data_IF_643403743846
#
_entry.id   IF_643403743846
#
_cell.length_a   1.000
_cell.length_b   1.000
_cell.length_c   1.000
_cell.angle_alpha   90.00
_cell.angle_beta   90.00
_cell.angle_gamma   90.00
#
_symmetry.space_group_name_H-M   'P 1'
#
loop_
_entity.id
_entity.type
_entity.pdbx_description
1 polymer ?
#
# COMPACT_ATOMS: atom_id res chain seq x y z
N UNK A 1 -5.51 8.60 -0.78
CA UNK A 1 -6.95 9.68 -0.45
C UNK A 1 -6.97 10.76 -1.24
N UNK A 2 -5.93 11.48 -1.48
CA UNK A 2 -6.33 12.09 -2.49
C UNK A 2 -6.88 12.07 -3.98
N UNK A 3 -6.17 10.84 -4.45
CA UNK A 3 -7.64 9.84 -5.27
C UNK A 3 -8.94 10.15 -5.12
N UNK A 4 -9.50 9.97 -4.13
CA UNK A 4 -10.82 9.18 -3.54
C UNK A 4 -11.98 10.67 -4.05
N UNK A 5 -11.16 11.47 -3.50
CA UNK A 5 -11.83 12.93 -3.17
C UNK A 5 -11.73 13.41 -4.92
N UNK A 6 -10.73 12.72 -5.66
CA UNK A 6 -11.04 13.07 -7.34
C UNK A 6 -12.17 12.03 -8.64
N UNK A 7 -12.66 11.24 -7.55
CA UNK A 7 -14.06 10.37 -8.10
C UNK A 7 -13.37 9.00 -8.20
N UNK A 8 -11.77 8.69 -7.99
CA UNK A 8 -11.19 7.51 -8.49
C UNK A 8 -11.05 7.01 -7.15
N UNK A 9 -11.29 5.49 -7.44
CA UNK A 9 -11.15 4.05 -6.29
C UNK A 9 -9.77 3.03 -6.53
N UNK A 10 -9.47 2.29 -5.47
CA UNK A 10 -8.34 1.98 -6.08
C UNK A 10 -8.63 0.55 -5.34
N UNK A 11 -8.00 -0.45 -5.60
CA UNK A 11 -7.83 -2.47 -5.23
C UNK A 11 -6.81 -2.44 -5.30
N UNK A 12 -6.73 -3.26 -4.43
CA UNK A 12 -5.45 -4.32 -3.89
C UNK A 12 -5.72 -5.63 -4.81
N UNK A 13 -4.97 -5.71 -6.27
CA UNK A 13 -4.80 -7.17 -6.57
C UNK A 13 -3.94 -8.13 -5.68
N UNK A 14 -4.52 -8.73 -5.14
CA UNK A 14 -3.82 -9.47 -3.88
C UNK A 14 -3.62 -11.02 -4.59
N UNK A 15 -4.26 -11.33 -5.47
CA UNK A 15 -4.21 -12.25 -6.43
C UNK A 15 -2.73 -12.95 -6.55
N UNK A 16 -1.85 -11.70 -7.23
CA UNK A 16 -0.54 -12.17 -8.26
C UNK A 16 0.28 -12.71 -6.67
N UNK A 17 1.33 -13.66 -7.04
CA UNK A 17 2.44 -13.84 -6.20
C UNK A 17 3.55 -12.93 -7.27
N UNK A 18 4.97 -13.23 -6.11
CA UNK A 18 5.89 -12.46 -6.34
C UNK A 18 6.70 -12.58 -7.85
N UNK A 19 6.73 -13.56 -8.32
CA UNK A 19 7.04 -14.21 -9.95
C UNK A 19 6.48 -13.75 -10.62
N UNK A 20 4.77 -13.42 -10.60
CA UNK A 20 4.71 -13.06 -11.71
C UNK A 20 4.47 -11.49 -11.23
N UNK A 21 4.24 -10.76 -10.18
CA UNK A 21 4.83 -9.28 -10.11
C UNK A 21 6.14 -8.77 -10.47
N UNK A 22 7.41 -9.92 -10.88
CA UNK A 22 8.51 -9.43 -10.79
C UNK A 22 8.55 -9.28 -12.09
N UNK A 23 7.57 -10.37 -13.09
CA UNK A 23 7.62 -10.56 -14.52
C UNK A 23 6.82 -8.82 -14.74
N UNK A 24 5.68 -8.89 -14.16
CA UNK A 24 4.70 -7.37 -14.81
C UNK A 24 5.78 -6.06 -15.07
N UNK A 25 6.77 -6.47 -13.78
CA UNK A 25 7.09 -4.88 -13.60
C UNK A 25 9.14 -5.05 -14.81
N UNK A 26 9.22 -6.18 -14.96
CA UNK A 26 10.33 -6.29 -15.99
C UNK A 26 11.55 -6.64 -15.12
N UNK A 27 11.39 -7.61 -13.97
CA UNK A 27 12.58 -6.85 -12.76
C UNK A 27 13.60 -8.47 -12.72
N UNK A 28 13.00 -9.39 -13.39
CA UNK A 28 13.45 -10.98 -13.86
C UNK A 28 14.50 -10.92 -15.22
N UNK A 29 14.56 -9.34 -15.21
CA UNK A 29 15.45 -9.57 -16.67
C UNK A 29 16.78 -8.84 -15.46
N UNK A 30 16.49 -8.82 -14.29
CA UNK A 30 18.48 -8.42 -13.40
C UNK A 30 18.63 -9.09 -12.82
N UNK A 31 20.45 -9.24 -12.66
CA UNK A 31 20.77 -10.44 -11.94
C UNK A 31 20.48 -10.60 -10.62
N UNK A 32 20.09 -11.73 -10.22
CA UNK A 32 20.16 -12.21 -8.76
C UNK A 32 21.24 -11.89 -7.49
N UNK A 33 20.60 -11.26 -6.42
CA UNK A 33 21.69 -10.77 -5.24
C UNK A 33 21.86 -11.80 -4.50
N UNK A 34 23.23 -12.53 -4.50
CA UNK A 34 23.79 -13.52 -3.79
C UNK A 34 23.79 -12.84 -2.31
N UNK A 35 23.01 -13.22 -1.31
CA UNK A 35 22.90 -12.94 -0.04
C UNK A 35 24.15 -13.40 0.72
N UNK A 36 24.59 -12.34 1.04
CA UNK A 36 26.40 -12.59 2.21
C UNK A 36 25.61 -13.80 2.96
N UNK A 37 26.67 -14.40 3.69
CA UNK A 37 26.46 -15.27 5.26
C UNK A 37 26.26 -14.56 6.54
N UNK A 38 27.01 -13.26 6.59
CA UNK A 38 26.90 -12.42 7.49
C UNK A 38 26.88 -10.87 7.19
N UNK A 39 26.43 -9.94 8.24
CA UNK A 39 26.51 -8.49 7.28
C UNK A 39 27.62 -7.92 6.58
N UNK A 40 27.67 -6.89 5.81
CA UNK A 40 28.89 -6.81 5.32
C UNK A 40 28.53 -5.31 4.61
N UNK A 41 29.45 -4.74 4.77
CA UNK A 41 29.87 -3.28 4.10
C UNK A 41 30.80 -3.42 2.51
N UNK A 42 30.71 -2.59 1.79
CA UNK A 42 31.36 -2.27 0.54
C UNK A 42 30.54 -2.15 -0.40
N UNK A 43 31.26 -1.70 -1.71
CA UNK A 43 30.58 -1.39 -2.96
C UNK A 43 29.71 -2.50 -3.60
N UNK A 44 28.34 -2.99 -3.45
CA UNK A 44 27.52 -3.56 -4.13
C UNK A 44 26.16 -3.07 -4.46
N UNK A 45 26.45 -2.42 -5.74
CA UNK A 45 25.10 -2.03 -6.59
C UNK A 45 23.85 -2.99 -6.58
N UNK A 46 24.57 -4.32 -6.92
CA UNK A 46 23.80 -5.07 -7.14
C UNK A 46 22.43 -5.37 -5.75
N UNK A 47 22.57 -4.51 -4.85
CA UNK A 47 22.08 -4.95 -3.48
C UNK A 47 20.42 -3.55 -3.19
N UNK A 48 20.91 -2.74 -4.56
CA UNK A 48 19.70 -1.60 -4.66
C UNK A 48 18.71 -2.02 -5.88
N UNK A 49 18.50 -3.31 -5.98
CA UNK A 49 17.15 -4.24 -6.82
C UNK A 49 16.14 -3.51 -6.30
N UNK A 50 14.90 -3.31 -6.94
CA UNK A 50 13.84 -3.61 -6.61
C UNK A 50 12.90 -5.11 -5.82
N UNK A 51 11.90 -4.66 -4.90
CA UNK A 51 11.27 -5.82 -4.98
C UNK A 51 9.85 -5.47 -5.25
N UNK A 52 8.99 -6.21 -6.06
CA UNK A 52 7.86 -6.19 -5.87
C UNK A 52 7.12 -6.68 -5.22
N UNK A 53 5.69 -5.99 -4.60
CA UNK A 53 5.17 -5.92 -3.22
C UNK A 53 3.57 -6.57 -3.57
N UNK A 54 3.04 -5.18 -4.36
CA UNK A 54 1.79 -5.33 -4.51
C UNK A 54 1.54 -4.51 -5.89
N UNK A 55 0.28 -4.99 -6.42
CA UNK A 55 -0.29 -3.90 -7.28
C UNK A 55 -2.02 -3.37 -7.06
N UNK A 56 -1.88 -2.13 -7.79
CA UNK A 56 -3.13 -1.21 -7.14
C UNK A 56 -3.64 -1.43 -8.62
N UNK A 57 -5.17 -1.50 -8.49
CA UNK A 57 -5.59 -0.90 -9.40
C UNK A 57 -6.63 0.03 -9.35
N UNK A 58 -6.44 1.01 -10.12
CA UNK A 58 -6.80 2.42 -9.82
C UNK A 58 -8.32 2.89 -11.26
N UNK A 59 -9.16 2.88 -10.69
CA UNK A 59 -10.70 3.06 -11.29
C UNK A 59 -11.31 4.36 -11.00
N UNK A 60 -12.29 4.59 -11.89
CA UNK A 60 -13.25 5.47 -11.44
C UNK A 60 -14.45 5.25 -10.61
N UNK A 61 -14.44 5.75 -9.78
CA UNK A 61 -15.81 5.66 -8.44
C UNK A 61 -17.27 5.36 -9.01
N UNK A 62 -17.97 3.88 -8.99
CA UNK A 62 -19.03 3.70 -9.34
C UNK A 62 -18.63 3.09 -10.91
N UNK A 63 -18.18 3.13 -11.15
CA UNK A 63 -17.85 2.35 -12.41
C UNK A 63 -18.42 0.76 -11.56
N UNK A 64 -19.09 -0.10 -13.05
CA UNK A 64 -19.43 -1.39 -12.50
C UNK A 64 -18.37 -2.33 -11.47
N UNK A 65 -18.50 -3.34 -10.80
CA UNK A 65 -17.80 -4.29 -10.50
C UNK A 65 -17.09 -5.36 -11.54
N UNK A 66 -16.10 -4.77 -11.35
CA UNK A 66 -15.25 -5.60 -12.62
C UNK A 66 -14.77 -6.73 -11.48
N UNK A 67 -14.47 -8.23 -12.26
CA UNK A 67 -13.68 -9.20 -11.54
C UNK A 67 -12.22 -9.23 -12.15
N UNK A 68 -10.85 -9.58 -11.73
CA UNK A 68 -9.85 -9.83 -12.33
C UNK A 68 -9.68 -10.91 -12.61
N UNK A 69 -9.90 -11.41 -13.93
CA UNK A 69 -9.27 -12.83 -14.09
C UNK A 69 -7.96 -13.00 -14.05
N UNK A 70 -7.42 -13.24 -12.60
CA UNK A 70 -5.83 -13.65 -13.04
C UNK A 70 -5.04 -14.73 -13.62
N UNK A 71 -5.94 -15.63 -13.87
CA UNK A 71 -5.23 -16.70 -15.23
C UNK A 71 -4.96 -16.01 -16.61
N UNK A 72 -6.47 -15.33 -17.12
CA UNK A 72 -6.10 -14.47 -18.05
C UNK A 72 -4.79 -13.23 -17.98
N UNK A 73 -4.80 -12.79 -16.86
CA UNK A 73 -4.16 -11.40 -17.11
C UNK A 73 -2.36 -12.44 -16.90
N UNK A 74 -2.17 -13.44 -15.47
CA UNK A 74 -1.08 -14.42 -15.95
C UNK A 74 -0.73 -14.77 -17.82
N UNK A 75 -1.49 -15.24 -18.05
CA UNK A 75 -1.16 -15.39 -19.43
C UNK A 75 -0.36 -14.49 -20.42
N UNK A 76 -1.21 -13.09 -20.08
CA UNK A 76 -0.44 -11.63 -20.45
C UNK A 76 0.82 -11.33 -20.14
N UNK A 77 0.86 -11.56 -18.77
CA UNK A 77 2.55 -11.10 -18.17
C UNK A 77 3.71 -12.40 -18.72
N UNK A 78 3.17 -13.34 -19.19
CA UNK A 78 4.31 -14.14 -20.05
C UNK A 78 4.79 -13.18 -21.43
N UNK A 79 4.07 -12.76 -21.85
CA UNK A 79 4.20 -11.56 -23.39
C UNK A 79 5.21 -10.48 -22.76
N UNK A 80 5.11 -9.83 -21.54
CA UNK A 80 5.95 -9.18 -21.14
C UNK A 80 7.41 -9.53 -20.85
N UNK A 81 7.46 -10.80 -20.61
CA UNK A 81 9.31 -11.33 -20.48
C UNK A 81 9.76 -11.32 -22.21
N UNK A 82 8.79 -10.66 -23.07
CA UNK A 82 9.62 -10.67 -24.32
C UNK A 82 9.67 -9.21 -24.94
N UNK A 83 9.45 -7.98 -23.98
CA UNK A 83 9.43 -6.83 -24.00
C UNK A 83 11.03 -6.45 -23.90
N UNK A 84 11.54 -5.60 -24.51
CA UNK A 84 12.86 -4.86 -24.04
C UNK A 84 13.13 -3.71 -22.98
N UNK A 85 14.00 -4.14 -22.15
CA UNK A 85 14.19 -3.33 -20.87
C UNK A 85 14.83 -1.90 -21.58
N UNK A 86 14.24 -0.84 -21.45
CA UNK A 86 14.46 0.15 -21.63
C UNK A 86 14.94 0.80 -20.65
N UNK A 87 16.07 2.00 -20.31
CA UNK A 87 16.62 2.53 -19.35
C UNK A 87 17.54 2.07 -18.44
N UNK A 88 18.24 2.15 -17.38
CA UNK A 88 19.82 2.58 -16.45
C UNK A 88 18.88 2.63 -15.11
N UNK A 89 18.97 1.55 -14.19
CA UNK A 89 18.28 1.93 -12.59
C UNK A 89 19.48 3.01 -12.39
N UNK A 90 19.28 3.92 -11.42
CA UNK A 90 19.68 4.99 -10.58
C UNK A 90 20.35 4.47 -9.87
N UNK A 91 21.79 4.73 -9.24
CA UNK A 91 22.31 4.26 -8.15
C UNK A 91 22.29 5.37 -6.97
N UNK A 92 21.97 4.83 -6.25
CA UNK A 92 21.08 5.49 -4.95
C UNK A 92 22.56 6.11 -3.80
N UNK A 93 23.47 4.76 -4.01
CA UNK A 93 24.52 4.95 -2.81
C UNK A 93 25.69 4.67 -3.58
N UNK A 94 27.26 5.17 -2.54
CA UNK A 94 28.66 4.60 -3.57
C UNK A 94 28.70 4.12 -2.32
N UNK A 95 28.36 3.31 -1.43
CA UNK A 95 29.35 2.39 -0.67
C UNK A 95 27.17 1.79 0.29
N UNK A 96 27.39 0.41 0.35
CA UNK A 96 26.25 -0.01 1.08
C UNK A 96 26.40 -1.42 2.17
N UNK A 97 25.66 -1.05 2.80
CA UNK A 97 25.51 -2.02 4.15
C UNK A 97 24.85 -3.25 4.04
N UNK A 98 25.11 -4.34 3.70
CA UNK A 98 24.11 -5.55 3.59
C UNK A 98 24.04 -5.89 5.18
N UNK A 99 22.55 -5.94 5.18
CA UNK A 99 22.06 -6.80 6.29
C UNK A 99 21.23 -7.99 5.63
N UNK A 100 21.94 -9.27 5.93
CA UNK A 100 22.06 -10.63 5.50
C UNK A 100 20.17 -11.12 5.81
N UNK A 101 20.09 -10.39 7.15
CA UNK A 101 18.68 -10.67 7.78
C UNK A 101 17.42 -10.12 6.42
N UNK A 102 18.06 -8.96 6.12
CA UNK A 102 16.48 -7.61 5.48
C UNK A 102 16.35 -9.05 4.44
N UNK A 103 17.24 -9.26 3.58
CA UNK A 103 17.49 -10.18 2.40
C UNK A 103 16.48 -11.53 2.56
N UNK A 104 17.49 -12.57 3.53
CA UNK A 104 16.48 -13.40 3.86
C UNK A 104 15.28 -13.75 4.43
N UNK A 105 14.88 -12.77 4.80
CA UNK A 105 13.30 -12.32 5.15
C UNK A 105 12.67 -12.24 3.98
N UNK A 106 12.99 -11.32 3.19
CA UNK A 106 12.82 -10.77 1.65
C UNK A 106 12.05 -12.14 1.00
N UNK A 107 13.18 -13.02 0.85
CA UNK A 107 12.99 -14.07 0.58
C UNK A 107 12.41 -14.93 0.91
N UNK A 108 12.30 -15.48 2.47
CA UNK A 108 11.23 -16.41 2.99
C UNK A 108 9.52 -15.25 3.09
N UNK A 109 9.43 -14.52 2.99
CA UNK A 109 8.14 -13.53 2.93
C UNK A 109 7.62 -13.54 1.31
N UNK A 110 8.11 -14.07 0.79
CA UNK A 110 7.81 -14.28 -1.24
C UNK A 110 6.62 -14.58 -1.28
N UNK A 111 5.24 -13.78 -1.53
CA UNK A 111 4.11 -14.84 -1.98
C UNK A 111 3.96 -15.42 -2.89
N UNK A 112 3.08 -16.91 -2.76
CA UNK A 112 3.37 -17.37 -3.71
C UNK A 112 2.12 -16.97 -4.05
N UNK A 113 1.93 -18.07 -5.63
CA UNK A 113 0.26 -17.32 -6.37
C UNK A 113 -0.44 -17.91 -5.44
N UNK A 114 -1.72 -17.03 -5.33
CA UNK A 114 -2.66 -17.08 -4.76
C UNK A 114 -4.09 -16.72 -5.82
N UNK A 115 -4.28 -17.36 -6.84
CA UNK A 115 -5.53 -16.89 -7.68
C UNK A 115 -6.65 -16.87 -6.98
N UNK A 116 -6.74 -17.80 -5.75
CA UNK A 116 -8.15 -17.50 -5.20
C UNK A 116 -8.31 -16.75 -4.54
N UNK A 117 -7.82 -15.91 -3.89
CA UNK A 117 -7.85 -14.78 -2.89
C UNK A 117 -7.90 -13.68 -3.04
N UNK A 118 -8.88 -12.91 -3.57
CA UNK A 118 -9.30 -11.21 -3.70
C UNK A 118 -9.21 -11.14 -2.83
N UNK A 119 -8.85 -10.46 -1.86
CA UNK A 119 -8.74 -9.52 -0.46
C UNK A 119 -9.72 -8.37 -0.67
N UNK A 120 -11.09 -8.65 -1.46
CA UNK A 120 -12.31 -7.91 -1.70
C UNK A 120 -12.17 -7.40 -0.08
N UNK A 121 -11.63 -5.77 0.12
CA UNK A 121 -11.69 -4.77 0.72
C UNK A 121 -13.36 -4.39 0.73
N UNK A 122 -13.94 -5.14 1.92
CA UNK A 122 -15.36 -4.36 1.96
C UNK A 122 -15.58 -2.71 2.23
N UNK A 123 -16.10 -1.78 1.53
CA UNK A 123 -16.36 -1.01 1.46
C UNK A 123 -15.92 -0.05 2.62
N UNK A 124 -15.43 1.08 3.04
CA UNK A 124 -15.09 1.34 3.91
C UNK A 124 -16.37 2.28 4.75
N UNK A 125 -16.83 1.19 5.98
CA UNK A 125 -17.78 2.28 6.63
C UNK A 125 -17.45 3.62 7.59
N UNK A 126 -18.03 4.49 7.76
CA UNK A 126 -17.66 5.53 8.50
C UNK A 126 -17.97 5.19 9.87
N UNK A 127 -17.45 5.61 11.29
CA UNK A 127 -17.73 5.11 12.40
C UNK A 127 -18.95 6.30 12.78
N UNK A 128 -19.95 5.81 13.71
CA UNK A 128 -20.83 7.03 14.02
C UNK A 128 -20.22 7.47 14.99
N UNK A 129 -19.25 6.80 15.68
CA UNK A 129 -18.34 7.66 16.93
C UNK A 129 -17.55 8.89 16.26
N UNK A 130 -17.70 9.50 14.86
CA UNK A 130 -17.03 9.93 14.20
C UNK A 130 -17.89 11.14 14.27
N UNK A 131 -17.45 12.23 14.72
CA UNK A 131 -18.23 13.53 14.54
C UNK A 131 -18.38 14.51 13.19
N UNK A 132 -19.20 14.30 12.12
CA UNK A 132 -19.07 14.74 10.80
C UNK A 132 -19.58 16.56 11.09
N UNK A 133 -20.16 16.20 12.17
CA UNK A 133 -19.95 18.22 12.35
C UNK A 133 -18.96 18.70 12.86
N UNK A 134 -17.73 17.90 13.24
CA UNK A 134 -16.46 18.78 13.55
C UNK A 134 -15.89 18.98 12.47
N UNK A 135 -15.77 18.65 10.90
CA UNK A 135 -15.17 18.41 10.09
C UNK A 135 -16.17 19.59 8.21
N UNK A 136 -17.86 19.75 9.46
CA UNK A 136 -18.25 20.44 8.07
C UNK A 136 -17.77 22.03 7.83
N UNK A 137 -17.37 22.00 6.37
CA UNK A 137 -16.89 23.06 5.81
C UNK A 137 -15.69 23.00 5.51
N UNK A 138 -14.63 21.87 5.92
CA UNK A 138 -13.18 21.47 5.14
C UNK A 138 -13.35 20.90 3.90
N UNK A 139 -12.73 21.25 2.92
CA UNK A 139 -12.03 21.10 1.81
C UNK A 139 -11.18 19.63 1.64
N UNK A 140 -11.07 18.91 1.42
CA UNK A 140 -9.94 17.55 1.61
C UNK A 140 -8.50 18.60 1.08
N UNK A 141 -8.94 18.86 -0.17
CA UNK A 141 -7.77 19.88 -1.44
C UNK A 141 -7.12 20.78 -0.57
N UNK A 142 -7.72 21.35 0.34
CA UNK A 142 -7.20 22.83 0.68
C UNK A 142 -6.32 21.95 2.25
N UNK A 143 -7.05 21.03 2.62
CA UNK A 143 -6.62 19.93 4.15
C UNK A 143 -4.93 19.51 3.23
N UNK A 144 -5.16 18.85 2.70
CA UNK A 144 -3.96 18.24 1.94
C UNK A 144 -2.92 19.52 1.61
N UNK A 145 -3.06 20.57 0.83
CA UNK A 145 -2.20 21.59 0.43
C UNK A 145 -1.90 22.23 1.76
N UNK A 146 -3.04 22.59 2.60
CA UNK A 146 -2.28 23.33 4.19
C UNK A 146 -1.18 22.41 4.92
N UNK A 147 -1.34 21.17 4.89
CA UNK A 147 -0.87 20.08 6.22
C UNK A 147 0.37 20.51 6.05
N UNK A 148 1.41 20.75 7.15
CA UNK A 148 2.55 21.01 7.63
C UNK A 148 2.68 20.17 8.79
N UNK A 149 4.14 19.51 9.08
CA UNK A 149 4.53 19.13 9.98
C UNK A 149 4.68 20.20 11.08
N UNK A 150 3.72 19.71 12.50
CA UNK A 150 4.08 20.64 13.35
C UNK A 150 4.68 20.37 14.48
N UNK A 151 6.09 21.29 14.09
CA UNK A 151 6.77 20.82 14.88
C UNK A 151 7.60 21.96 16.33
N UNK A 152 6.30 22.79 16.93
CA UNK A 152 6.26 23.64 18.24
C UNK A 152 4.51 24.05 18.29
N UNK A 153 4.23 23.54 19.68
CA UNK A 153 3.26 24.34 19.82
C UNK A 153 2.72 25.32 21.14
N UNK A 154 1.84 25.81 21.36
CA UNK A 154 2.25 27.39 21.87
C UNK A 154 1.83 27.48 23.27
N UNK A 155 2.03 25.76 23.74
CA UNK A 155 1.77 25.31 25.02
C UNK A 155 0.66 26.26 26.28
N UNK A 156 -0.23 26.28 25.29
CA UNK A 156 -1.28 27.36 25.86
C UNK A 156 -2.63 26.44 25.55
N UNK A 157 -2.82 26.51 24.35
CA UNK A 157 -3.81 25.96 22.96
C UNK A 157 -4.29 24.27 23.89
N UNK A 158 -5.31 24.16 24.43
CA UNK A 158 -5.79 22.53 24.77
C UNK A 158 -6.77 22.16 23.56
N UNK A 159 -6.79 20.83 23.74
CA UNK A 159 -7.78 20.17 22.92
C UNK A 159 -8.35 19.26 23.56
N UNK A 160 -9.93 19.26 23.24
CA UNK A 160 -10.62 18.98 24.35
C UNK A 160 -10.89 17.05 24.14
N UNK A 161 -11.11 16.71 25.01
CA UNK A 161 -10.70 15.01 24.99
C UNK A 161 -11.08 14.37 24.42
N UNK A 162 -12.53 14.90 24.01
CA UNK A 162 -13.57 14.09 22.68
C UNK A 162 -12.62 13.83 21.62
N UNK A 163 -12.62 15.49 20.99
CA UNK A 163 -11.66 15.67 20.20
C UNK A 163 -10.39 14.79 19.96
N UNK A 164 -9.51 14.80 20.68
CA UNK A 164 -8.52 14.21 20.72
C UNK A 164 -8.83 12.83 20.24
N UNK A 165 -9.40 12.25 21.03
CA UNK A 165 -10.10 10.62 21.03
C UNK A 165 -11.18 10.62 20.01
N UNK A 166 -11.28 11.56 18.89
CA UNK A 166 -12.21 11.23 17.73
C UNK A 166 -11.06 11.16 16.93
N UNK A 167 -9.82 12.37 16.75
CA UNK A 167 -8.47 11.98 16.23
C UNK A 167 -7.97 10.71 15.61
N UNK A 168 -7.57 10.08 17.29
CA UNK A 168 -7.17 9.01 17.25
C UNK A 168 -8.11 7.49 17.05
N UNK A 169 -9.27 7.72 16.62
CA UNK A 169 -10.07 6.90 16.55
C UNK A 169 -10.52 7.17 14.40
N UNK A 170 -9.78 7.77 13.97
CA UNK A 170 -9.59 7.99 12.63
C UNK A 170 -8.16 7.00 12.00
N UNK A 171 -7.39 6.82 13.10
CA UNK A 171 -5.94 6.05 13.27
C UNK A 171 -5.81 4.88 13.03
N UNK A 172 -6.96 4.42 13.97
CA UNK A 172 -7.16 3.20 14.31
C UNK A 172 -8.24 2.37 12.87
N UNK A 173 -7.57 0.76 13.09
CA UNK A 173 -8.27 -0.32 11.97
C UNK A 173 -9.95 0.13 12.58
N UNK A 174 -10.35 -0.71 11.22
CA UNK A 174 -12.04 -0.71 11.74
C UNK A 174 -12.01 -2.39 11.72
N UNK A 175 -12.22 -2.97 13.42
CA UNK A 175 -12.33 -4.32 13.78
C UNK A 175 -13.54 -4.97 13.40
N UNK A 176 -14.85 -4.13 12.97
CA UNK A 176 -16.06 -4.42 13.23
C UNK A 176 -17.13 -3.83 12.51
N UNK A 177 -17.80 -4.33 11.87
CA UNK A 177 -19.44 -3.43 11.50
C UNK A 177 -19.85 -3.00 12.46
N UNK A 178 -21.13 -2.33 12.12
CA UNK A 178 -22.17 -1.81 13.30
C UNK A 178 -22.91 -2.83 13.67
N UNK A 179 -23.08 -4.13 13.08
CA UNK A 179 -23.61 -5.66 13.85
C UNK A 179 -22.92 -6.21 14.89
N UNK A 180 -21.49 -5.77 14.97
CA UNK A 180 -20.59 -6.67 15.63
C UNK A 180 -19.99 -7.85 14.53
N UNK A 181 -19.81 -7.81 13.47
CA UNK A 181 -19.56 -8.70 12.31
C UNK A 181 -18.05 -8.24 12.11
N UNK A 182 -16.92 -9.21 11.83
CA UNK A 182 -15.47 -9.04 11.42
C UNK A 182 -16.04 -8.05 9.93
N UNK A 183 -14.91 -7.31 9.32
CA UNK A 183 -15.25 -6.46 8.57
C UNK A 183 -13.99 -7.39 7.30
N UNK A 184 -14.27 -9.10 7.33
CA UNK A 184 -14.01 -10.30 7.04
C UNK A 184 -12.48 -10.73 7.01
N UNK A 185 -11.60 -11.52 6.72
CA UNK A 185 -11.07 -12.09 7.38
C UNK A 185 -9.71 -10.97 7.37
N UNK A 186 -9.12 -10.84 8.98
CA UNK A 186 -7.84 -10.21 9.17
C UNK A 186 -6.51 -9.78 8.24
N UNK A 187 -6.81 -9.49 6.82
CA UNK A 187 -5.86 -9.56 6.19
C UNK A 187 -5.77 -8.36 5.58
N UNK A 188 -6.33 -7.13 5.35
CA UNK A 188 -5.93 -5.81 5.46
C UNK A 188 -6.79 -4.90 6.30
N UNK A 189 -5.92 -4.16 6.95
CA UNK A 189 -6.84 -3.30 8.27
C UNK A 189 -6.99 -1.94 8.00
N UNK A 190 -8.38 -2.01 7.05
CA UNK A 190 -9.25 -0.69 6.76
C UNK A 190 -8.87 0.20 7.87
N UNK A 191 -8.15 1.71 7.80
CA UNK A 191 -8.69 2.75 9.03
C UNK A 191 -9.47 3.48 9.07
N UNK A 192 -10.23 4.17 9.54
CA UNK A 192 -11.76 4.44 9.62
C UNK A 192 -11.64 6.01 9.24
N UNK A 193 -12.58 6.19 7.72
CA UNK A 193 -12.33 7.44 7.11
C UNK A 193 -13.04 8.09 7.68
N UNK A 194 -13.28 9.01 7.10
CA UNK A 194 -14.22 10.41 7.10
C UNK A 194 -15.70 10.09 6.07
N UNK A 195 -17.04 10.53 6.56
CA UNK A 195 -17.87 10.35 5.75
C UNK A 195 -18.03 11.81 5.10
N UNK A 196 -17.89 12.24 3.93
CA UNK A 196 -18.49 13.89 3.40
C UNK A 196 -18.99 13.69 1.99
#
# INVERSE_FOLDING_TARGET
MAAAGLGWDVRVLDGFGYKELEKLMGLDNFPQFAVPSRPVRGKMPKIEFEHPDCVLLIFLKGSKEFEVDYEKVKGALFEFSNLEWEGKPNMLSKEHVCWDIIYRTAEAVKKPLNATKEVISKPFKSSRMISETSYKGLNLNELVRKRRSAVAMDGVTKIPKETFFQIMLHCMPTGYDESGEKQGKQLALPFQALGF
#
